data_IF_968239282235
#
_entry.id   IF_968239282235
#
_cell.length_a   1.000
_cell.length_b   1.000
_cell.length_c   1.000
_cell.angle_alpha   90.00
_cell.angle_beta   90.00
_cell.angle_gamma   90.00
#
_symmetry.space_group_name_H-M   'P 1'
#
loop_
_entity.id
_entity.type
_entity.pdbx_description
1 polymer ?
#
# COMPACT_ATOMS: atom_id res chain seq x y z
N UNK A 1 -9.73 1.91 -26.27
CA UNK A 1 -8.56 1.74 -25.63
C UNK A 1 -8.80 1.59 -23.92
N UNK A 2 -8.66 -0.05 -23.62
CA UNK A 2 -8.99 -0.36 -22.28
C UNK A 2 -7.50 0.54 -21.59
N UNK A 3 -7.59 1.37 -20.96
CA UNK A 3 -6.67 2.58 -20.33
C UNK A 3 -6.80 0.68 -19.08
N UNK A 4 -5.57 0.60 -19.04
CA UNK A 4 -5.08 -1.19 -17.53
C UNK A 4 -4.38 -0.25 -16.88
N UNK A 5 -5.10 0.55 -15.58
CA UNK A 5 -5.04 1.73 -14.67
C UNK A 5 -4.53 0.84 -13.56
N UNK A 6 -3.13 -0.29 -13.62
CA UNK A 6 -2.57 -0.65 -12.52
C UNK A 6 -2.99 -0.33 -11.35
N UNK A 7 -3.17 -0.82 -10.50
CA UNK A 7 -3.87 -0.27 -9.25
C UNK A 7 -2.87 -0.64 -8.27
N UNK A 8 -1.94 -0.41 -7.26
CA UNK A 8 -0.57 -1.12 -6.56
C UNK A 8 -1.58 -1.01 -5.42
N UNK A 9 -1.76 -1.87 -4.44
CA UNK A 9 -2.25 -2.29 -3.23
C UNK A 9 -0.83 -2.77 -2.26
N UNK A 10 -1.00 -2.25 -0.86
CA UNK A 10 0.11 -2.76 -0.05
C UNK A 10 0.11 -2.35 0.86
N UNK A 11 0.34 -2.87 1.78
CA UNK A 11 0.27 -3.07 3.23
C UNK A 11 1.84 -2.45 3.83
N UNK A 12 1.50 -1.42 4.94
CA UNK A 12 2.55 -1.22 5.63
C UNK A 12 2.47 -1.23 7.55
N UNK A 13 3.88 -1.27 7.99
CA UNK A 13 3.79 -1.12 9.25
C UNK A 13 4.38 -0.10 10.12
N UNK A 14 3.40 0.73 10.54
CA UNK A 14 4.38 2.15 10.97
C UNK A 14 4.51 2.06 12.53
N UNK A 15 6.07 2.17 13.20
CA UNK A 15 5.97 2.01 14.56
C UNK A 15 5.97 3.79 15.18
N UNK A 16 5.73 3.84 16.11
CA UNK A 16 5.83 5.28 16.45
C UNK A 16 6.38 5.50 17.87
N UNK A 17 6.88 6.63 18.16
CA UNK A 17 7.32 6.99 19.55
C UNK A 17 6.17 6.47 20.75
N UNK A 18 6.34 6.40 21.91
CA UNK A 18 5.38 6.21 23.12
C UNK A 18 4.84 7.88 23.17
N UNK A 19 3.25 7.95 22.84
CA UNK A 19 2.73 9.14 22.92
C UNK A 19 2.42 10.13 21.80
N UNK A 20 3.09 9.35 20.63
CA UNK A 20 2.89 10.51 19.19
C UNK A 20 2.17 9.56 18.43
N UNK A 21 1.60 8.20 18.60
CA UNK A 21 0.93 7.69 17.64
C UNK A 21 -0.75 8.35 17.43
N UNK A 22 -0.98 8.71 18.32
CA UNK A 22 -2.65 9.51 17.90
C UNK A 22 -2.07 10.79 16.85
N UNK A 23 -0.63 11.36 16.85
CA UNK A 23 -0.82 12.21 16.32
C UNK A 23 0.03 12.14 14.88
N UNK A 24 0.52 11.09 14.83
CA UNK A 24 0.67 10.33 13.46
C UNK A 24 -0.24 9.75 13.15
N UNK A 25 -1.53 9.35 13.56
CA UNK A 25 -2.13 8.66 13.11
C UNK A 25 -3.79 9.76 12.70
N UNK A 26 -3.49 10.79 13.54
CA UNK A 26 -4.12 12.16 12.73
C UNK A 26 -3.48 12.34 11.23
N UNK A 27 -2.46 12.40 11.13
CA UNK A 27 -1.41 12.80 10.25
C UNK A 27 -2.02 12.00 9.05
N UNK A 28 -1.20 10.58 9.23
CA UNK A 28 -1.76 9.42 8.42
C UNK A 28 -3.39 9.72 7.99
N UNK A 29 -4.26 9.82 8.00
CA UNK A 29 -5.73 9.53 8.11
C UNK A 29 -6.18 10.90 7.02
N UNK A 30 -5.13 12.20 7.23
CA UNK A 30 -5.17 12.98 6.06
C UNK A 30 -4.37 12.95 4.67
N UNK A 31 -3.55 12.12 4.46
CA UNK A 31 -3.02 11.63 3.05
C UNK A 31 -3.93 11.06 2.62
N UNK A 32 -4.25 11.11 1.56
CA UNK A 32 -4.57 11.15 0.17
C UNK A 32 -4.26 9.28 -0.64
N UNK A 33 -4.44 8.25 -0.30
CA UNK A 33 -3.84 7.33 -0.86
C UNK A 33 -3.44 6.17 0.48
N UNK A 34 -3.79 6.57 1.43
CA UNK A 34 -3.65 6.06 2.53
C UNK A 34 -4.82 5.67 3.76
N UNK A 35 -5.01 4.41 3.96
CA UNK A 35 -5.93 3.83 4.98
C UNK A 35 -5.51 3.43 6.58
N UNK A 36 -6.08 3.67 7.55
CA UNK A 36 -5.61 2.88 8.53
C UNK A 36 -6.21 1.79 8.72
N UNK A 37 -5.72 0.79 8.93
CA UNK A 37 -5.96 -0.74 9.10
C UNK A 37 -6.36 -0.80 10.37
N UNK A 38 -5.29 -0.91 11.21
CA UNK A 38 -5.47 -1.24 12.72
C UNK A 38 -4.41 0.04 13.83
N UNK A 39 -4.50 0.30 15.24
CA UNK A 39 -3.65 -0.03 15.13
C UNK A 39 -3.47 -0.37 17.09
N UNK A 40 -2.29 -0.32 17.54
CA UNK A 40 -1.83 -1.02 18.44
C UNK A 40 -0.93 -0.01 19.59
N UNK A 41 -0.91 1.01 19.86
CA UNK A 41 -0.48 2.01 21.10
C UNK A 41 0.96 1.86 20.10
N UNK A 42 1.53 1.28 19.53
CA UNK A 42 2.88 1.82 19.12
C UNK A 42 2.88 1.43 18.17
N UNK A 43 2.13 0.97 17.07
CA UNK A 43 1.77 0.19 15.91
C UNK A 43 1.22 0.61 15.23
N UNK A 44 0.99 1.14 13.98
CA UNK A 44 -0.43 1.49 13.33
C UNK A 44 0.31 0.68 11.67
N UNK A 45 -1.05 -0.15 11.29
CA UNK A 45 -1.37 -0.91 9.78
C UNK A 45 -1.52 0.23 9.26
N UNK A 46 -1.61 0.09 8.16
CA UNK A 46 -1.92 0.93 7.20
C UNK A 46 -1.73 0.06 5.89
N UNK A 47 -2.81 0.52 4.79
CA UNK A 47 -3.04 0.56 3.39
C UNK A 47 -2.82 1.14 2.63
N UNK A 48 -1.76 1.29 1.96
CA UNK A 48 -1.30 2.46 0.63
C UNK A 48 -1.80 1.70 -0.28
N UNK A 49 -2.69 2.96 -1.43
CA UNK A 49 -3.10 2.33 -2.74
C UNK A 49 -2.65 3.14 -3.88
N UNK A 50 -2.03 3.44 -4.57
CA UNK A 50 -1.43 4.12 -5.84
C UNK A 50 -1.01 3.34 -7.23
N UNK A 51 -1.11 4.60 -8.18
CA UNK A 51 -0.72 3.83 -9.71
C UNK A 51 0.86 3.21 -10.01
N UNK A 52 0.97 3.15 -9.05
CA UNK A 52 2.44 2.50 -8.76
C UNK A 52 3.35 1.86 -8.11
N UNK A 53 4.36 0.89 -7.78
CA UNK A 53 4.88 0.50 -6.69
C UNK A 53 5.54 1.66 -6.16
N UNK A 54 6.30 2.59 -7.10
CA UNK A 54 7.20 3.68 -6.81
C UNK A 54 5.91 5.10 -6.09
N UNK A 55 4.78 5.23 -6.40
CA UNK A 55 4.23 5.84 -5.66
C UNK A 55 3.47 5.32 -4.52
N UNK A 56 3.57 4.15 -3.83
CA UNK A 56 3.22 3.63 -2.63
C UNK A 56 4.88 4.10 -2.00
N UNK A 57 5.74 3.46 -2.66
CA UNK A 57 7.07 4.13 -1.86
C UNK A 57 7.39 5.34 -1.89
N UNK A 58 7.02 6.16 -2.32
CA UNK A 58 6.91 7.89 -2.18
C UNK A 58 6.08 8.23 -0.86
N UNK A 59 5.07 7.68 -1.16
CA UNK A 59 4.07 7.82 0.05
C UNK A 59 4.38 7.25 1.66
N UNK A 60 5.12 5.84 1.55
CA UNK A 60 6.20 4.98 2.41
C UNK A 60 7.03 5.74 2.98
N UNK A 61 7.65 6.25 2.33
CA UNK A 61 8.81 7.43 2.71
C UNK A 61 8.24 9.15 3.57
N UNK A 62 7.54 9.45 3.09
CA UNK A 62 6.65 10.55 3.38
C UNK A 62 6.35 10.54 4.98
N UNK A 63 5.70 9.12 5.17
CA UNK A 63 5.21 8.60 6.29
C UNK A 63 6.46 8.43 7.04
N UNK A 64 7.47 8.05 6.91
CA UNK A 64 8.67 7.32 7.45
C UNK A 64 9.34 8.81 8.24
N UNK A 65 9.44 10.00 7.60
CA UNK A 65 9.78 11.33 8.18
C UNK A 65 8.99 12.11 9.05
N UNK A 66 7.92 11.60 8.86
CA UNK A 66 6.89 12.54 10.09
C UNK A 66 7.72 11.98 11.69
N UNK A 67 7.35 13.14 12.22
CA UNK A 67 7.65 13.12 13.50
C UNK A 67 7.11 12.45 14.90
N UNK A 68 7.43 11.56 15.42
CA UNK A 68 7.05 10.70 15.97
C UNK A 68 6.82 9.19 15.52
N UNK A 69 7.16 9.70 14.35
CA UNK A 69 7.36 7.47 13.80
C UNK A 69 8.98 7.42 13.69
N UNK A 70 8.64 5.94 14.22
CA UNK A 70 10.13 5.47 14.09
C UNK A 70 11.10 4.65 13.30
N UNK A 71 10.03 3.48 12.73
CA UNK A 71 10.31 2.77 11.22
C UNK A 71 8.59 2.95 10.46
N UNK A 72 8.71 3.00 9.05
CA UNK A 72 7.96 2.24 8.31
C UNK A 72 8.09 1.33 7.03
N UNK A 73 7.69 0.37 7.28
CA UNK A 73 8.38 -0.66 7.01
C UNK A 73 6.85 -1.90 5.95
N UNK A 74 7.29 -1.71 4.79
CA UNK A 74 6.17 -2.15 3.82
C UNK A 74 5.91 -3.76 4.31
N UNK A 75 5.01 -4.20 4.42
CA UNK A 75 4.89 -5.97 4.82
C UNK A 75 4.08 -6.66 3.99
N UNK A 76 3.85 -6.51 2.58
CA UNK A 76 3.12 -7.12 1.73
C UNK A 76 3.11 -6.55 0.27
N UNK A 77 3.08 -6.92 -0.62
CA UNK A 77 2.93 -6.97 -2.05
C UNK A 77 2.15 -7.87 -2.85
N UNK A 78 1.17 -7.42 -3.26
CA UNK A 78 0.17 -7.92 -3.84
C UNK A 78 -0.03 -7.38 -5.09
N UNK A 79 0.62 -8.00 -6.19
CA UNK A 79 0.65 -8.12 -8.06
C UNK A 79 -0.55 -8.22 -8.11
N UNK A 80 -1.80 -7.85 -8.63
CA UNK A 80 -2.89 -8.35 -9.00
C UNK A 80 -2.58 -7.87 -10.64
N UNK A 81 -1.47 -9.08 -11.41
CA UNK A 81 -1.61 -8.94 -12.99
C UNK A 81 -3.12 -9.64 -13.14
N UNK A 82 -3.96 -8.91 -13.67
CA UNK A 82 -5.60 -9.77 -14.55
C UNK A 82 -4.79 -9.27 -15.90
N UNK A 83 -4.30 -10.68 -16.54
CA UNK A 83 -4.01 -10.65 -17.57
C UNK A 83 -3.33 -11.86 -18.32
N UNK A 84 -3.80 -13.04 -18.28
CA UNK A 84 -3.89 -14.64 -18.75
C UNK A 84 -5.16 -14.96 -19.19
N UNK A 85 -5.36 -14.66 -20.24
CA UNK A 85 -6.34 -15.07 -20.88
C UNK A 85 -6.84 -16.23 -21.33
N UNK A 86 -6.44 -16.91 -20.65
CA UNK A 86 -6.44 -18.96 -20.98
C UNK A 86 -7.01 -19.32 -22.65
N UNK A 87 -6.07 -18.76 -23.38
CA UNK A 87 -6.41 -19.44 -25.14
C UNK A 87 -6.46 -20.78 -25.39
N UNK A 88 -7.84 -21.32 -24.61
CA UNK A 88 -8.24 -22.69 -25.26
C UNK A 88 -9.02 -22.13 -26.86
N UNK A 89 -8.30 -23.13 -27.63
CA UNK A 89 -8.55 -23.09 -29.27
C UNK A 89 -7.61 -23.30 -30.38
N UNK A 90 -6.94 -24.48 -30.50
CA UNK A 90 -6.89 -24.81 -31.50
C UNK A 90 -7.15 -26.42 -31.65
N UNK A 91 -7.94 -26.67 -32.43
CA UNK A 91 -9.04 -28.17 -32.64
C UNK A 91 -7.67 -28.10 -33.71
N UNK A 92 -7.13 -29.39 -33.78
CA UNK A 92 -7.06 -30.35 -34.58
C UNK A 92 -7.14 -31.17 -35.06
N UNK A 93 -8.40 -31.41 -36.08
CA UNK A 93 -8.33 -32.45 -37.01
C UNK A 93 -7.61 -32.52 -38.15
N UNK A 94 -6.91 -34.18 -38.08
CA UNK A 94 -6.41 -34.36 -39.60
C UNK A 94 -6.23 -36.17 -38.82
#
# INVERSE_FOLDING_TARGET
>A
MADQTAWHISSAVVATKPGSTESVLTHIKDMAGVEVHANNGAKIVIVLEGASTGALGEMLSRISVLDGVVAANMVFEHVETRGEPNHDGRTDTA
#
